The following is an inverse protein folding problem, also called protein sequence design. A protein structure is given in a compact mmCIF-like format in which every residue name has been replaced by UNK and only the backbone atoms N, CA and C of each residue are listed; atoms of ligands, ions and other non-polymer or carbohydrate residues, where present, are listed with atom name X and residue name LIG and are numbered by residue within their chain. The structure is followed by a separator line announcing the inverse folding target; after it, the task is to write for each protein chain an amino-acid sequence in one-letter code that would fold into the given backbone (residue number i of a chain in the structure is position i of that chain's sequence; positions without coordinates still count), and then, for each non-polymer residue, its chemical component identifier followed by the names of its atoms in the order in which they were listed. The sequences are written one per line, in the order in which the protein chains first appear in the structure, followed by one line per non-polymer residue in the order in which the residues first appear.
data_IF_277990426379
#
_entry.id   IF_277990426379
#
_cell.length_a   1.000
_cell.length_b   1.000
_cell.length_c   1.000
_cell.angle_alpha   90.00
_cell.angle_beta   90.00
_cell.angle_gamma   90.00
#
_symmetry.space_group_name_H-M   'P 1'
#
loop_
_entity.id
_entity.type
_entity.pdbx_description
1 polymer ?
#
# COMPACT_ATOMS: atom_id res chain seq x y z
N UNK A 1 22.65 1.77 15.13
CA UNK A 1 21.65 2.23 15.92
C UNK A 1 21.84 1.89 17.50
N UNK A 2 20.76 1.82 18.68
CA UNK A 2 20.97 1.70 19.44
C UNK A 2 20.24 0.53 19.81
N UNK A 3 20.28 -0.52 20.52
CA UNK A 3 19.43 -1.96 20.78
C UNK A 3 18.18 -1.30 21.34
N UNK A 4 17.78 -0.28 22.16
CA UNK A 4 16.37 0.50 22.52
C UNK A 4 15.62 1.17 20.99
N UNK A 5 16.35 1.87 20.32
CA UNK A 5 15.77 2.44 19.72
C UNK A 5 15.12 1.50 18.09
N UNK A 6 16.09 0.26 18.07
CA UNK A 6 15.56 -0.90 17.15
C UNK A 6 14.28 -1.73 17.98
N UNK A 7 14.10 -2.00 19.19
CA UNK A 7 13.09 -2.42 20.17
C UNK A 7 12.08 -1.74 19.91
N UNK A 8 12.23 -0.26 19.60
CA UNK A 8 10.95 1.24 19.88
C UNK A 8 10.44 0.38 18.28
N UNK A 9 11.39 0.38 17.29
CA UNK A 9 11.14 0.45 15.97
C UNK A 9 10.45 -0.90 15.67
N UNK A 10 10.37 -2.01 16.38
CA UNK A 10 10.46 -3.55 16.00
C UNK A 10 8.90 -3.44 16.69
N UNK A 11 8.52 -2.67 18.05
CA UNK A 11 7.08 -2.28 18.61
C UNK A 11 6.55 -1.88 18.07
N UNK A 12 6.67 -0.62 16.96
CA UNK A 12 6.06 0.35 16.71
C UNK A 12 5.31 -0.66 14.99
N UNK A 13 6.46 -1.02 14.60
CA UNK A 13 6.20 -2.23 13.28
C UNK A 13 4.61 -3.27 13.72
N UNK A 14 5.32 -4.08 14.86
CA UNK A 14 4.09 -5.00 14.98
C UNK A 14 2.81 -4.75 15.44
N UNK A 15 2.58 -3.50 16.45
CA UNK A 15 1.32 -2.68 16.40
C UNK A 15 0.53 -2.53 15.01
N UNK A 16 1.72 -1.77 14.44
CA UNK A 16 0.88 -1.48 13.01
C UNK A 16 0.33 -2.26 12.01
N UNK A 17 1.16 -3.23 11.87
CA UNK A 17 0.80 -4.76 10.97
C UNK A 17 -0.25 -5.44 11.53
N UNK A 18 -0.02 -5.46 13.03
CA UNK A 18 -1.03 -6.25 13.40
C UNK A 18 -3.00 -5.61 13.68
N UNK A 19 -2.71 -4.28 13.42
CA UNK A 19 -4.01 -3.24 13.30
C UNK A 19 -4.57 -3.11 11.66
N UNK A 20 -3.42 -3.09 10.67
CA UNK A 20 -3.39 -3.39 9.49
C UNK A 20 -4.03 -5.39 9.00
N UNK A 21 -3.64 -6.20 9.82
CA UNK A 21 -4.35 -7.74 9.47
C UNK A 21 -5.33 -7.81 10.49
N UNK A 22 -5.81 -7.01 11.45
CA UNK A 22 -6.77 -7.27 11.46
C UNK A 22 -7.82 -6.94 10.93
N UNK A 23 -7.94 -5.26 10.56
CA UNK A 23 -8.53 -4.98 9.51
C UNK A 23 -8.91 -5.58 8.20
N UNK A 24 -8.09 -6.21 7.54
CA UNK A 24 -8.13 -6.76 6.27
C UNK A 24 -8.74 -8.28 6.53
N UNK A 25 -8.46 -8.78 7.55
CA UNK A 25 -9.06 -10.16 8.15
C UNK A 25 -10.34 -10.24 8.38
N UNK A 26 -10.46 -9.23 9.24
CA UNK A 26 -12.09 -9.15 9.92
C UNK A 26 -13.01 -7.96 9.70
N UNK A 27 -12.61 -6.89 9.21
CA UNK A 27 -13.16 -5.70 9.26
C UNK A 27 -12.80 -5.09 9.99
N UNK A 28 -13.57 -3.48 9.89
CA UNK A 28 -13.20 -2.34 11.33
C UNK A 28 -13.69 -2.78 12.68
N UNK A 29 -14.42 -2.91 12.61
CA UNK A 29 -15.26 -3.57 13.89
C UNK A 29 -14.16 -4.16 14.71
N UNK A 30 -13.27 -5.36 14.20
CA UNK A 30 -12.06 -6.30 14.39
C UNK A 30 -11.25 -5.49 15.19
N UNK A 31 -11.00 -4.62 14.55
CA UNK A 31 -9.48 -3.71 14.67
C UNK A 31 -9.48 -2.50 15.51
N UNK A 32 -9.55 -3.18 17.54
CA UNK A 32 -9.98 -2.15 18.34
C UNK A 32 -8.14 -2.47 18.89
N UNK A 33 -8.07 -1.31 19.71
CA UNK A 33 -6.45 -1.18 20.49
C UNK A 33 -6.61 -2.43 21.61
N UNK A 34 -7.97 -2.99 21.87
CA UNK A 34 -7.82 -4.27 23.24
C UNK A 34 -7.09 -5.59 21.65
N UNK A 35 -8.10 -5.60 21.11
CA UNK A 35 -7.32 -6.56 20.04
C UNK A 35 -5.88 -6.77 19.15
N UNK A 36 -5.90 -5.39 18.45
CA UNK A 36 -4.14 -4.95 18.37
C UNK A 36 -3.40 -5.31 19.50
N UNK A 37 -3.66 -4.74 20.14
CA UNK A 37 -2.79 -5.15 21.53
C UNK A 37 -2.31 -6.45 21.57
N UNK A 38 -3.37 -7.14 21.59
CA UNK A 38 -3.29 -8.68 22.35
C UNK A 38 -2.58 -9.45 20.60
N UNK A 39 -3.01 -8.75 19.39
CA UNK A 39 -2.23 -9.50 18.24
C UNK A 39 -0.82 -9.32 18.06
N UNK A 40 -0.68 -7.66 18.53
CA UNK A 40 0.49 -7.71 18.80
C UNK A 40 1.72 -7.87 20.07
N UNK A 41 1.58 -8.93 21.03
CA UNK A 41 1.84 -8.74 22.10
C UNK A 41 2.32 -7.98 23.36
N UNK A 42 1.43 -6.68 23.29
CA UNK A 42 1.81 -6.02 23.87
C UNK A 42 0.67 -5.55 24.96
N UNK A 43 0.77 -4.47 25.60
CA UNK A 43 -0.65 -3.94 26.58
C UNK A 43 -0.81 -3.01 26.19
N UNK A 44 -2.65 -2.45 26.52
CA UNK A 44 -3.26 -1.07 25.86
C UNK A 44 -2.55 0.08 26.45
N UNK A 45 -1.73 -0.28 27.33
CA UNK A 45 -1.03 0.79 27.74
C UNK A 45 0.46 1.18 26.41
N UNK A 46 1.00 0.36 26.11
CA UNK A 46 2.21 0.30 25.23
C UNK A 46 1.94 0.40 24.27
N UNK A 47 0.27 -0.11 23.77
CA UNK A 47 -0.02 0.94 22.39
C UNK A 47 -0.14 2.18 22.25
N UNK A 48 -0.63 2.33 23.37
CA UNK A 48 -0.93 4.01 23.50
C UNK A 48 0.14 5.22 23.57
N UNK A 49 1.69 4.40 23.75
CA UNK A 49 3.20 5.17 24.30
C UNK A 49 3.04 5.39 22.48
N UNK A 50 3.08 4.53 21.81
CA UNK A 50 3.15 4.38 19.98
C UNK A 50 1.76 5.60 19.22
N UNK A 51 0.81 5.13 19.62
CA UNK A 51 -0.13 5.81 18.52
C UNK A 51 -1.56 5.59 19.47
N UNK A 52 -2.39 7.05 19.11
CA UNK A 52 -3.46 7.59 19.89
C UNK A 52 -4.29 7.21 19.71
N UNK A 53 -4.57 6.39 18.07
CA UNK A 53 -5.67 5.22 17.80
C UNK A 53 -5.36 4.79 16.87
N UNK A 54 -6.23 4.02 16.36
CA UNK A 54 -5.92 2.87 15.34
C UNK A 54 -5.89 3.32 13.82
N UNK A 55 -6.31 4.40 13.80
CA UNK A 55 -6.35 5.44 12.27
C UNK A 55 -4.54 5.78 11.82
N UNK A 56 -4.09 6.25 13.34
CA UNK A 56 -2.48 6.43 13.16
C UNK A 56 -1.75 5.34 13.04
N UNK A 57 -2.09 4.43 13.43
CA UNK A 57 -1.37 2.88 13.35
C UNK A 57 -1.23 2.62 12.29
N UNK A 58 -2.49 2.64 11.24
CA UNK A 58 -2.75 2.32 9.91
C UNK A 58 -2.27 2.97 9.21
N UNK A 59 -2.39 4.50 9.22
CA UNK A 59 -1.43 5.40 8.36
C UNK A 59 0.61 5.26 8.81
N UNK A 60 0.74 4.76 9.41
CA UNK A 60 1.76 4.25 9.97
C UNK A 60 2.46 3.18 8.98
N UNK A 61 1.24 1.94 9.11
CA UNK A 61 1.32 0.95 8.29
C UNK A 61 1.80 1.32 6.60
N UNK A 62 0.47 1.61 6.54
CA UNK A 62 0.45 2.80 4.84
C UNK A 62 2.08 3.15 4.72
N UNK A 63 2.59 4.32 5.61
CA UNK A 63 3.80 4.93 5.23
C UNK A 63 5.14 3.64 4.83
N UNK A 64 4.63 2.47 5.48
CA UNK A 64 5.88 1.32 5.39
C UNK A 64 5.25 0.80 4.25
N UNK A 65 4.41 0.34 3.98
CA UNK A 65 3.59 -0.02 2.10
C UNK A 65 4.62 0.83 1.00
N UNK A 66 4.25 1.92 0.86
CA UNK A 66 4.38 2.86 0.33
C UNK A 66 5.97 2.82 0.01
N UNK A 67 7.21 3.26 1.79
CA UNK A 67 8.20 2.93 1.08
C UNK A 67 8.96 1.52 0.70
N UNK A 68 8.35 0.44 1.25
CA UNK A 68 8.54 -1.17 0.38
C UNK A 68 8.25 -0.72 -0.68
N UNK A 69 6.98 -0.44 -1.37
CA UNK A 69 7.21 -0.50 -2.87
C UNK A 69 8.09 0.15 -3.99
N UNK A 70 8.10 1.50 -3.08
CA UNK A 70 9.33 2.65 -3.65
C UNK A 70 10.85 1.41 -3.10
N UNK A 71 11.14 1.61 -2.58
CA UNK A 71 12.40 0.20 -2.58
C UNK A 71 12.10 -0.64 -3.71
N UNK A 72 11.41 -1.46 -3.71
CA UNK A 72 11.02 -2.44 -5.01
C UNK A 72 11.04 -1.54 -6.65
N UNK A 73 10.62 -1.08 -6.43
CA UNK A 73 10.83 0.23 -7.93
C UNK A 73 12.01 0.64 -8.20
N UNK A 74 12.96 0.94 -6.53
CA UNK A 74 14.61 1.71 -7.30
C UNK A 74 15.12 -0.11 -7.30
N UNK A 75 14.86 -0.89 -6.73
CA UNK A 75 15.67 -2.51 -6.81
C UNK A 75 15.49 -2.83 -8.39
N UNK A 76 14.80 -2.72 -9.33
CA UNK A 76 14.44 -3.09 -10.72
C UNK A 76 15.48 -2.06 -11.82
N UNK A 77 15.63 -3.04 -12.67
CA UNK A 77 16.97 -2.49 -13.97
C UNK A 77 16.08 -1.51 -14.57
N UNK A 78 17.03 -0.27 -14.80
CA UNK A 78 16.90 0.98 -15.00
C UNK A 78 16.46 1.04 -16.35
N UNK A 79 16.63 0.16 -17.40
CA UNK A 79 16.27 -0.36 -18.94
C UNK A 79 14.55 -0.52 -19.16
N UNK A 80 14.00 -0.69 -18.28
CA UNK A 80 12.69 -1.52 -17.43
C UNK A 80 11.85 -0.11 -17.73
N UNK A 81 11.08 0.07 -18.03
CA UNK A 81 10.08 1.88 -18.46
C UNK A 81 9.23 1.72 -17.04
N UNK A 82 8.88 2.92 -16.62
CA UNK A 82 8.22 3.40 -15.30
C UNK A 82 6.88 2.69 -15.44
N UNK A 83 6.23 2.13 -16.55
CA UNK A 83 5.04 1.46 -16.78
C UNK A 83 4.95 0.42 -16.36
N UNK A 84 6.19 -0.47 -16.81
CA UNK A 84 6.21 -2.21 -16.89
C UNK A 84 6.83 -2.00 -15.94
N UNK A 85 7.30 -1.43 -14.76
CA UNK A 85 7.47 -1.71 -13.50
C UNK A 85 6.37 -1.69 -12.64
N UNK A 86 5.58 -0.51 -12.62
CA UNK A 86 4.46 -0.53 -12.09
C UNK A 86 3.82 -1.43 -12.19
N UNK A 87 3.49 -2.14 -13.36
CA UNK A 87 2.78 -3.29 -14.07
C UNK A 87 3.32 -4.13 -13.34
N UNK A 88 4.30 -4.61 -13.70
CA UNK A 88 4.91 -6.04 -12.03
C UNK A 88 4.93 -5.36 -11.09
N UNK A 89 4.75 -4.61 -10.26
CA UNK A 89 4.56 -4.41 -8.90
C UNK A 89 2.85 -4.66 -8.59
N UNK A 90 2.00 -4.91 -9.84
CA UNK A 90 0.87 -4.56 -9.28
C UNK A 90 0.46 -6.10 -9.61
N UNK A 91 1.05 -6.98 -10.68
CA UNK A 91 1.13 -8.43 -10.73
C UNK A 91 1.59 -9.59 -9.83
N UNK A 92 2.26 -9.10 -9.16
CA UNK A 92 3.34 -9.57 -7.87
C UNK A 92 2.61 -9.32 -7.12
N UNK A 93 1.91 -8.32 -6.50
CA UNK A 93 0.78 -7.83 -5.34
C UNK A 93 -0.74 -9.26 -5.53
N UNK A 94 -0.80 -9.43 -6.87
CA UNK A 94 -1.80 -11.11 -7.26
C UNK A 94 -1.56 -11.92 -7.05
N UNK A 95 -0.27 -12.59 -6.23
CA UNK A 95 -0.22 -13.92 -6.06
C UNK A 95 -0.92 -14.88 -5.37
N UNK A 96 -0.53 -16.55 -6.14
CA UNK A 96 -1.31 -17.55 -5.25
C UNK A 96 -1.36 -17.38 -3.94
N UNK A 97 -0.49 -16.99 -2.96
CA UNK A 97 -0.30 -16.98 -1.26
C UNK A 97 -1.31 -16.87 -0.37
N UNK A 98 -1.88 -15.50 -1.53
CA UNK A 98 -2.80 -14.56 -0.84
C UNK A 98 -2.35 -13.42 -0.11
N UNK A 99 -2.76 -12.24 0.36
CA UNK A 99 -2.52 -11.44 1.01
C UNK A 99 -1.14 -11.37 1.37
N UNK A 100 -0.25 -10.60 0.51
CA UNK A 100 0.47 -9.69 0.57
C UNK A 100 0.72 -8.67 1.64
N UNK A 101 0.97 -8.00 2.45
CA UNK A 101 0.39 -7.25 3.67
C UNK A 101 1.58 -5.86 3.23
N UNK A 102 2.74 -6.02 2.53
CA UNK A 102 3.16 -5.30 1.91
C UNK A 102 3.44 -5.08 0.51
N UNK A 103 1.82 -5.04 -0.47
CA UNK A 103 1.73 -4.89 -1.90
C UNK A 103 0.86 -3.57 -2.15
N UNK A 104 0.98 -3.89 -3.09
CA UNK A 104 0.17 -2.98 -4.75
C UNK A 104 -1.20 -3.13 -3.97
N UNK A 105 -1.86 -4.13 -3.84
CA UNK A 105 -3.26 -4.56 -2.99
C UNK A 105 -3.35 -4.24 -1.64
N UNK A 106 -2.61 -3.92 -0.65
CA UNK A 106 -2.83 -3.11 0.39
C UNK A 106 -3.56 -2.09 0.21
N UNK A 107 -2.67 -1.55 -0.43
CA UNK A 107 -2.95 0.06 -0.61
C UNK A 107 -4.45 0.08 -1.53
N UNK A 108 -5.08 -0.66 -2.28
CA UNK A 108 -6.02 -0.12 -2.77
C UNK A 108 -7.51 -0.62 -1.59
N UNK A 109 -6.66 -2.06 -1.29
CA UNK A 109 -7.97 -2.49 0.23
C UNK A 109 -8.08 -1.44 1.42
N UNK A 110 -6.94 -0.85 1.81
CA UNK A 110 -7.04 -0.23 3.25
C UNK A 110 -7.22 1.40 2.13
N UNK A 111 -6.66 2.00 1.24
CA UNK A 111 -7.12 3.10 0.69
C UNK A 111 -8.76 3.42 0.46
N UNK A 112 -9.24 2.25 0.14
CA UNK A 112 -11.02 2.54 -0.24
C UNK A 112 -11.43 2.57 1.25
N UNK A 113 -11.12 1.79 2.37
CA UNK A 113 -12.18 1.65 3.46
C UNK A 113 -11.86 2.61 4.32
N UNK A 114 -10.35 3.74 4.27
CA UNK A 114 -10.21 4.82 4.35
C UNK A 114 -10.89 6.46 4.24
N UNK A 115 -11.43 5.95 2.46
CA UNK A 115 -12.53 6.72 2.23
C UNK A 115 -13.76 6.52 2.49
N UNK A 116 -14.24 5.54 3.22
CA UNK A 116 -15.50 5.13 2.83
C UNK A 116 -16.01 5.48 4.56
N UNK A 117 -14.72 5.33 5.39
CA UNK A 117 -15.47 4.72 6.88
C UNK A 117 -14.74 5.98 7.51
N UNK A 118 -13.74 7.27 7.15
CA UNK A 118 -13.19 7.93 8.02
C UNK A 118 -14.21 8.91 8.06
N UNK A 119 -14.57 9.28 9.55
CA UNK A 119 -15.17 10.73 9.61
C UNK A 119 -14.67 12.33 9.09
N UNK A 120 -13.34 12.00 8.84
CA UNK A 120 -12.48 13.16 8.08
C UNK A 120 -11.83 12.55 7.19
N UNK A 121 -11.44 12.36 6.00
CA UNK A 121 -10.87 12.04 5.06
C UNK A 121 -9.08 12.58 5.38
N UNK A 122 -8.21 11.73 4.64
CA UNK A 122 -6.81 12.43 5.39
C UNK A 122 -7.11 13.63 4.40
N UNK A 123 -5.85 14.85 5.12
CA UNK A 123 -5.68 15.85 4.55
C UNK A 123 -4.81 15.46 3.35
N UNK A 124 -4.78 16.38 2.48
CA UNK A 124 -3.87 16.76 1.08
C UNK A 124 -2.24 16.05 1.71
N UNK A 125 -1.69 17.12 2.37
CA UNK A 125 -1.01 17.26 2.93
C UNK A 125 -0.02 15.77 3.48
N UNK A 126 -1.33 15.07 3.94
CA UNK A 126 -0.66 13.80 4.62
C UNK A 126 -0.51 12.30 3.31
N UNK A 127 -1.45 12.82 2.60
CA UNK A 127 -1.59 11.73 1.48
C UNK A 127 -0.11 11.77 0.46
N UNK A 128 0.28 13.50 0.46
CA UNK A 128 1.56 13.76 -0.46
C UNK A 128 2.74 13.45 0.42
N UNK A 129 2.63 13.03 1.41
CA UNK A 129 3.73 12.59 2.25
C UNK A 129 3.99 11.08 2.12
N UNK A 130 2.84 10.65 2.41
CA UNK A 130 2.57 9.44 2.02
C UNK A 130 3.23 8.50 0.90
N UNK A 131 2.96 10.01 -0.24
CA UNK A 131 3.36 9.10 -1.27
C UNK A 131 4.52 9.46 -2.06
N UNK A 132 4.73 10.49 -1.44
CA UNK A 132 6.40 11.05 -2.03
C UNK A 132 7.25 10.13 -1.78
N UNK A 133 7.81 9.02 -1.23
CA UNK A 133 9.05 7.70 -1.50
C UNK A 133 8.09 7.47 -3.05
N UNK A 134 7.48 7.38 -3.08
CA UNK A 134 6.72 6.88 -4.93
C UNK A 134 7.47 7.54 -6.02
N UNK A 135 6.72 9.09 -5.50
CA UNK A 135 7.15 9.86 -6.47
C UNK A 135 8.43 10.23 -6.15
N UNK A 136 9.64 10.43 -5.62
CA UNK A 136 10.71 9.98 -5.71
C UNK A 136 11.25 9.03 -6.37
N UNK A 137 10.90 7.83 -6.47
CA UNK A 137 11.20 6.66 -7.17
C UNK A 137 10.95 6.42 -8.61
N UNK A 138 9.74 6.93 -9.12
CA UNK A 138 9.59 6.87 -10.43
C UNK A 138 10.31 8.14 -10.94
N UNK A 139 10.42 9.52 -10.47
CA UNK A 139 11.41 10.52 -10.96
C UNK A 139 12.49 9.82 -11.21
N UNK A 140 13.10 9.58 -10.54
CA UNK A 140 14.57 8.90 -10.25
C UNK A 140 14.80 7.99 -11.60
N UNK A 141 13.54 7.36 -11.98
CA UNK A 141 13.56 6.30 -12.75
C UNK A 141 13.42 7.00 -14.23
N UNK A 142 12.60 8.14 -14.37
CA UNK A 142 12.39 8.87 -15.96
C UNK A 142 13.32 10.17 -15.90
N UNK A 143 13.83 9.95 -16.96
CA UNK A 143 14.82 11.04 -17.61
C UNK A 143 14.06 11.78 -17.79
N UNK A 144 14.77 13.18 -17.70
CA UNK A 144 14.42 14.52 -17.52
C UNK A 144 12.59 14.76 -17.09
N UNK A 145 12.08 13.78 -16.04
CA UNK A 145 10.73 13.68 -15.82
C UNK A 145 10.69 15.18 -14.49
N UNK A 146 9.85 16.19 -14.16
CA UNK A 146 9.43 16.62 -13.17
C UNK A 146 9.39 15.90 -12.02
N UNK A 147 8.66 16.84 -10.60
CA UNK A 147 8.57 16.25 -9.72
C UNK A 147 6.41 15.90 -10.41
N UNK A 148 6.16 17.00 -10.84
CA UNK A 148 4.23 16.47 -11.53
C UNK A 148 4.63 15.74 -12.42
N UNK A 149 5.49 15.69 -13.38
CA UNK A 149 5.38 14.12 -14.28
C UNK A 149 5.75 12.98 -13.47
N UNK A 150 6.51 12.56 -12.58
CA UNK A 150 5.93 12.04 -11.53
C UNK A 150 4.97 11.53 -10.96
N UNK A 151 3.94 12.67 -10.29
CA UNK A 151 3.03 12.44 -9.92
C UNK A 151 1.93 12.15 -10.89
N UNK A 152 1.69 12.96 -11.99
CA UNK A 152 1.20 12.03 -13.36
C UNK A 152 0.91 10.69 -13.52
N UNK A 153 2.54 10.22 -13.43
CA UNK A 153 3.12 8.72 -13.42
C UNK A 153 1.68 7.87 -12.66
N UNK A 154 2.25 8.44 -11.53
CA UNK A 154 1.95 7.40 -10.36
C UNK A 154 0.16 7.43 -9.90
N UNK A 155 0.11 8.55 -10.55
CA UNK A 155 -1.73 8.68 -10.37
C UNK A 155 -2.45 7.72 -11.39
N UNK A 156 -1.78 8.05 -12.86
CA UNK A 156 -2.01 7.00 -14.05
C UNK A 156 -1.69 6.08 -13.75
N UNK A 157 -0.60 5.41 -13.09
CA UNK A 157 -0.57 4.03 -12.76
C UNK A 157 -1.09 2.97 -11.56
N UNK A 158 -1.22 4.30 -10.86
CA UNK A 158 -1.70 3.64 -9.33
C UNK A 158 -3.45 3.63 -9.62
N UNK A 159 -4.12 4.19 -10.20
CA UNK A 159 -5.64 4.39 -10.71
C UNK A 159 -6.08 3.31 -11.29
N UNK A 160 -5.18 3.00 -12.61
CA UNK A 160 -5.27 1.61 -13.81
C UNK A 160 -4.88 0.39 -13.02
N UNK A 161 -3.87 0.21 -11.79
CA UNK A 161 -3.72 -0.76 -10.62
C UNK A 161 -4.97 -1.18 -9.94
N UNK A 162 -5.65 0.24 -9.52
CA UNK A 162 -6.33 -0.20 -8.53
C UNK A 162 -8.14 -0.46 -9.29
N UNK A 163 -8.10 -0.14 -10.29
CA UNK A 163 -9.08 -0.43 -11.12
C UNK A 163 -9.24 -1.93 -11.63
N UNK A 164 -8.20 -2.57 -11.99
CA UNK A 164 -7.91 -3.92 -11.76
C UNK A 164 -7.83 -4.67 -10.40
N UNK A 165 -7.46 -4.06 -9.54
CA UNK A 165 -7.76 -4.76 -8.51
C UNK A 165 -8.78 -5.48 -8.05
N UNK A 166 -9.85 -3.68 -8.13
CA UNK A 166 -11.02 -3.66 -7.57
C UNK A 166 -11.81 -4.75 -8.72
N UNK A 167 -11.50 -4.63 -10.39
CA UNK A 167 -12.43 -5.49 -10.88
C UNK A 167 -12.17 -7.21 -10.49
N UNK A 168 -10.97 -7.59 -10.14
CA UNK A 168 -10.50 -8.75 -9.66
C UNK A 168 -11.15 -9.21 -8.55
N UNK A 169 -11.48 -8.36 -7.17
CA UNK A 169 -11.80 -8.97 -6.08
C UNK A 169 -13.60 -8.44 -6.41
N UNK A 170 -14.30 -8.00 -7.15
CA UNK A 170 -15.50 -8.33 -7.80
C UNK A 170 -15.88 -10.07 -8.18
N UNK A 171 -14.87 -10.09 -8.82
CA UNK A 171 -15.22 -11.65 -9.22
C UNK A 171 -15.65 -12.88 -8.36
N UNK A 172 -16.93 -13.95 -8.57
CA UNK A 172 -16.96 -14.61 -7.87
C UNK A 172 -16.37 -15.29 -7.03
N UNK A 173 -15.91 -16.12 -5.80
CA UNK A 173 -15.47 -17.63 -5.38
C UNK A 173 -15.46 -19.01 -6.24
N UNK A 174 -14.66 -19.44 -6.66
CA UNK A 174 -13.18 -19.43 -6.29
C UNK A 174 -12.39 -18.60 -7.48
N UNK A 175 -11.57 -17.70 -6.95
CA UNK A 175 -10.74 -16.58 -8.03
C UNK A 175 -9.37 -17.32 -8.41
N UNK A 176 -9.14 -17.26 -9.71
CA UNK A 176 -7.86 -17.44 -10.29
C UNK A 176 -7.56 -15.83 -10.23
N UNK A 177 -5.91 -16.27 -9.54
CA UNK A 177 -4.80 -14.85 -9.71
C UNK A 177 -4.56 -14.57 -11.24
N UNK A 178 -4.75 -15.76 -11.96
CA UNK A 178 -3.86 -14.99 -13.41
C UNK A 178 -5.01 -13.93 -13.95
N UNK A 179 -6.97 -14.47 -13.68
CA UNK A 179 -7.94 -13.19 -14.42
C UNK A 179 -7.55 -12.27 -13.63
N UNK A 180 -7.14 -11.88 -12.76
CA UNK A 180 -6.39 -10.51 -12.03
C UNK A 180 -5.51 -10.01 -12.47
N UNK A 181 -4.13 -10.61 -13.04
CA UNK A 181 -3.00 -10.34 -13.77
C UNK A 181 -3.50 -10.11 -15.02
N UNK A 182 -4.32 -10.81 -15.99
CA UNK A 182 -4.88 -10.36 -16.70
C UNK A 182 -5.67 -8.95 -17.11
N UNK A 183 -6.21 -8.41 -16.17
CA UNK A 183 -6.69 -7.10 -15.75
C UNK A 183 -6.05 -6.27 -15.42
N UNK A 184 -5.07 -6.69 -15.04
CA UNK A 184 -3.69 -5.93 -14.46
C UNK A 184 -3.29 -5.11 -15.95
N UNK A 185 -2.61 -6.38 -16.95
CA UNK A 185 -2.07 -6.23 -18.31
C UNK A 185 -2.80 -5.39 -19.06
N UNK A 186 -4.21 -5.78 -19.29
CA UNK A 186 -5.21 -4.72 -20.18
C UNK A 186 -5.20 -3.57 -19.61
N UNK A 187 -5.04 -2.81 -18.55
CA UNK A 187 -5.46 -2.13 -17.58
C UNK A 187 -4.13 -1.30 -17.94
N UNK A 188 -2.81 -1.28 -17.87
CA UNK A 188 -1.66 -0.93 -18.80
C UNK A 188 -1.35 -1.07 -20.07
N UNK A 189 -1.70 -1.69 -21.23
CA UNK A 189 -2.58 -1.78 -22.45
C UNK A 189 -2.82 -0.02 -22.90
N UNK A 190 -4.53 -0.40 -21.81
CA UNK A 190 -5.32 1.41 -22.77
C UNK A 190 -4.38 2.24 -22.28
N UNK A 191 -3.55 2.31 -20.91
CA UNK A 191 -2.26 3.41 -21.10
C UNK A 191 -1.93 3.52 -21.99
N UNK A 192 -1.18 2.32 -22.77
CA UNK A 192 -0.10 2.50 -23.57
C UNK A 192 -0.75 3.14 -24.76
N UNK A 193 -2.03 2.38 -25.23
CA UNK A 193 -2.82 3.04 -26.34
C UNK A 193 -3.09 4.34 -26.53
N UNK A 194 -3.29 5.42 -25.56
CA UNK A 194 -3.52 6.53 -25.43
C UNK A 194 -2.27 7.61 -25.95
N UNK A 195 -1.56 6.90 -26.66
CA UNK A 195 0.10 7.85 -26.91
C UNK A 195 -0.11 7.99 -28.15
#
# INVERSE_FOLDING_TARGET
MSLREEKKAATRRAISEAAAALLLEEGEDAATVARVSERAGVSARTFHNYFADIDEALVEFLRKVFATIADQIDAMPTEISSAEVMEAIIIDALNEDGFDLYSASTLVLLGDRARQEAKTPPTEEAMNELAAPLVASLRRRTPGATRFDAEVLLSAYGMAGATAVKAYLALPQPRDPEDGRALVRRAFEVLRDMR
#
